data_IF_191797974387
#
_entry.id   IF_191797974387
#
_cell.length_a   1.000
_cell.length_b   1.000
_cell.length_c   1.000
_cell.angle_alpha   90.00
_cell.angle_beta   90.00
_cell.angle_gamma   90.00
#
_symmetry.space_group_name_H-M   'P 1'
#
loop_
_entity.id
_entity.type
_entity.pdbx_description
1 polymer ?
#
# COMPACT_ATOMS: atom_id res chain seq x y z
N UNK A 1 -11.99 -2.67 8.20
CA UNK A 1 -11.43 -3.22 10.04
C UNK A 1 -9.77 -3.41 9.50
N UNK A 2 -9.11 -2.53 10.50
CA UNK A 2 -7.69 -2.29 10.90
C UNK A 2 -7.23 -3.14 11.99
N UNK A 3 -6.04 -4.19 12.15
CA UNK A 3 -5.69 -5.05 12.90
C UNK A 3 -3.77 -4.67 12.75
N UNK A 4 -3.89 -4.65 14.42
CA UNK A 4 -2.01 -4.68 14.41
C UNK A 4 -1.34 -5.68 15.34
N UNK A 5 -0.62 -6.07 15.11
CA UNK A 5 0.29 -7.21 14.92
C UNK A 5 1.61 -6.58 15.21
N UNK A 6 1.97 -7.12 17.04
CA UNK A 6 3.18 -7.35 17.06
C UNK A 6 4.02 -8.55 17.02
N UNK A 7 5.31 -8.45 16.54
CA UNK A 7 6.49 -9.79 16.62
C UNK A 7 6.98 -8.92 17.39
N UNK A 8 7.30 -9.89 18.80
CA UNK A 8 7.92 -9.56 19.41
C UNK A 8 9.91 -10.18 19.78
N UNK A 9 10.64 -10.02 20.10
CA UNK A 9 11.71 -10.36 20.30
C UNK A 9 11.35 -12.51 20.10
N UNK A 10 12.54 -12.60 19.50
CA UNK A 10 12.53 -14.23 18.83
C UNK A 10 11.30 -14.59 17.81
N UNK A 11 10.24 -13.55 18.10
CA UNK A 11 9.54 -13.89 16.45
C UNK A 11 9.67 -12.93 15.33
N UNK A 12 9.79 -13.79 14.25
CA UNK A 12 10.09 -13.00 12.77
C UNK A 12 8.62 -13.07 12.36
N UNK A 13 8.52 -11.86 11.62
CA UNK A 13 6.89 -11.54 10.76
C UNK A 13 7.08 -12.82 9.37
N UNK A 14 8.47 -13.60 8.84
CA UNK A 14 8.81 -14.68 8.09
C UNK A 14 8.36 -16.08 8.68
N UNK A 15 8.24 -16.03 10.30
CA UNK A 15 8.15 -17.06 11.32
C UNK A 15 6.61 -17.64 10.62
N UNK A 16 5.66 -16.84 10.69
CA UNK A 16 4.36 -17.45 9.69
C UNK A 16 3.82 -16.89 8.66
N UNK A 17 4.61 -15.59 8.30
CA UNK A 17 4.09 -15.12 6.82
C UNK A 17 4.80 -16.01 6.19
N UNK A 18 4.45 -16.56 4.75
CA UNK A 18 5.01 -17.12 3.93
C UNK A 18 5.29 -15.94 2.68
N UNK A 19 4.99 -14.92 2.44
CA UNK A 19 4.87 -13.98 1.76
C UNK A 19 4.16 -12.82 1.54
N UNK A 20 4.46 -11.53 0.91
CA UNK A 20 3.46 -11.08 0.13
C UNK A 20 3.48 -10.67 -1.18
N UNK A 21 2.24 -10.73 -1.93
CA UNK A 21 2.13 -10.31 -3.01
C UNK A 21 1.54 -9.04 -3.75
N UNK A 22 2.15 -8.26 -4.71
CA UNK A 22 1.65 -7.10 -5.06
C UNK A 22 1.89 -7.27 -6.68
N UNK A 23 1.38 -6.35 -7.31
CA UNK A 23 1.05 -5.80 -8.61
C UNK A 23 2.18 -5.02 -8.61
N UNK A 24 3.20 -5.33 -9.50
CA UNK A 24 3.97 -4.30 -10.57
C UNK A 24 3.45 -3.15 -11.45
N UNK A 25 2.36 -4.25 -12.14
CA UNK A 25 1.55 -3.10 -13.44
C UNK A 25 0.62 -2.33 -12.58
N UNK A 26 -0.02 -2.06 -11.03
CA UNK A 26 -1.06 -1.25 -10.35
C UNK A 26 -0.35 -1.41 -9.55
N UNK A 27 0.79 0.04 -8.98
CA UNK A 27 0.85 0.60 -8.18
C UNK A 27 0.54 1.01 -7.00
N UNK A 28 -1.18 1.05 -7.24
CA UNK A 28 -2.53 0.89 -6.70
C UNK A 28 -2.79 -0.21 -6.03
N UNK A 29 -2.23 -1.16 -6.48
CA UNK A 29 -3.01 -2.52 -5.71
C UNK A 29 -1.95 -2.87 -4.97
N UNK A 30 -3.21 -3.43 -3.85
CA UNK A 30 -2.31 -3.26 -2.60
C UNK A 30 -1.80 -4.37 -1.84
N UNK A 31 -0.49 -4.16 -1.40
CA UNK A 31 0.40 -5.55 -0.94
C UNK A 31 -0.23 -6.48 0.05
N UNK A 32 -0.60 -7.65 -0.72
CA UNK A 32 -1.74 -9.01 -0.20
C UNK A 32 -0.52 -9.85 0.74
N UNK A 33 -1.31 -10.32 2.19
CA UNK A 33 -0.65 -11.62 2.55
C UNK A 33 -0.83 -12.63 1.69
N UNK A 34 0.01 -13.75 1.17
CA UNK A 34 -0.18 -14.93 0.15
C UNK A 34 -0.35 -15.99 0.72
N UNK A 35 -0.07 -15.83 2.01
CA UNK A 35 -0.03 -17.64 2.82
C UNK A 35 0.41 -17.51 4.16
N UNK A 36 0.16 -18.53 5.16
CA UNK A 36 0.75 -18.70 6.16
C UNK A 36 1.50 -19.68 6.26
N UNK A 37 3.12 -20.10 7.02
CA UNK A 37 3.26 -21.36 6.99
C UNK A 37 3.42 -22.11 7.92
N UNK A 38 2.77 -21.61 9.31
CA UNK A 38 2.01 -21.85 10.29
C UNK A 38 1.43 -20.90 11.02
N UNK A 39 0.63 -20.76 12.48
CA UNK A 39 0.10 -20.40 13.29
C UNK A 39 1.00 -19.55 13.58
N UNK A 40 0.61 -17.97 13.72
CA UNK A 40 2.08 -16.91 14.47
C UNK A 40 0.90 -15.95 15.37
N UNK A 41 1.29 -14.55 15.07
CA UNK A 41 0.92 -13.64 16.14
C UNK A 41 -0.57 -12.96 15.18
N UNK A 42 -0.06 -12.64 13.60
CA UNK A 42 -1.05 -12.29 12.73
C UNK A 42 -2.22 -13.56 12.75
N UNK A 43 -2.01 -14.22 12.65
CA UNK A 43 -3.41 -15.45 12.48
C UNK A 43 -4.18 -15.61 13.48
N UNK A 44 -3.38 -15.19 15.17
CA UNK A 44 -3.83 -15.21 16.49
C UNK A 44 -4.44 -14.08 16.54
N UNK A 45 -4.12 -12.81 15.90
CA UNK A 45 -4.93 -11.60 15.80
C UNK A 45 -6.06 -11.45 15.02
N UNK A 46 -6.60 -12.42 13.95
CA UNK A 46 -7.85 -13.03 13.12
C UNK A 46 -7.24 -12.32 11.64
N UNK A 47 -6.05 -11.89 11.57
CA UNK A 47 -6.02 -11.17 10.15
C UNK A 47 -5.69 -12.99 8.81
N UNK A 48 -6.18 -13.29 8.25
CA UNK A 48 -6.40 -14.33 7.36
C UNK A 48 -5.63 -13.89 5.39
N UNK A 49 -5.53 -14.77 4.91
CA UNK A 49 -5.10 -14.60 3.08
C UNK A 49 -6.25 -13.63 2.32
N UNK A 50 -5.50 -12.62 1.89
CA UNK A 50 -6.16 -11.59 1.39
C UNK A 50 -6.45 -10.44 1.82
N UNK A 51 -5.66 -10.34 3.18
CA UNK A 51 -6.16 -9.24 3.88
C UNK A 51 -4.61 -8.00 3.19
N UNK A 52 -4.74 -7.31 3.34
CA UNK A 52 -3.60 -6.20 2.84
C UNK A 52 -2.50 -5.32 3.72
N UNK A 53 -1.14 -5.37 4.35
CA UNK A 53 -0.76 -4.48 4.74
C UNK A 53 -0.63 -3.18 4.16
N UNK A 54 -0.86 -2.43 5.47
CA UNK A 54 -0.92 -0.94 5.32
C UNK A 54 0.31 -0.11 5.41
N UNK A 55 0.65 -0.07 4.00
CA UNK A 55 2.15 0.60 3.43
C UNK A 55 2.26 2.38 4.31
N UNK A 56 0.81 2.84 4.42
CA UNK A 56 1.01 4.32 5.24
C UNK A 56 1.67 3.57 6.88
N UNK A 57 1.11 2.99 7.13
CA UNK A 57 1.67 2.72 8.38
C UNK A 57 2.79 1.88 8.36
N UNK A 58 3.90 1.03 7.81
CA UNK A 58 4.45 0.54 7.80
C UNK A 58 6.06 1.74 7.50
N UNK A 59 5.86 2.55 5.99
CA UNK A 59 6.66 3.29 6.17
C UNK A 59 6.76 4.30 7.70
N UNK A 60 6.34 4.32 8.30
CA UNK A 60 6.25 4.91 9.66
C UNK A 60 7.15 4.08 10.63
N UNK A 61 7.54 2.57 10.52
CA UNK A 61 7.47 1.52 11.39
C UNK A 61 9.50 1.51 11.58
N UNK A 62 9.91 1.83 12.31
CA UNK A 62 11.14 2.22 12.61
C UNK A 62 11.89 0.28 12.51
N UNK A 63 11.59 -0.39 12.64
CA UNK A 63 12.43 -1.32 12.21
C UNK A 63 12.21 -2.31 10.38
N UNK A 64 11.06 -1.11 9.84
CA UNK A 64 11.32 -1.06 8.52
C UNK A 64 11.94 -0.09 8.25
N UNK A 65 12.34 0.81 8.74
CA UNK A 65 13.14 2.30 8.51
C UNK A 65 14.43 1.68 8.37
N UNK A 66 14.80 0.85 9.12
CA UNK A 66 15.94 0.57 9.62
C UNK A 66 16.45 -0.26 8.57
N UNK A 67 15.38 -1.36 7.65
CA UNK A 67 15.80 -1.39 6.21
C UNK A 67 16.77 -0.43 5.26
N UNK A 68 18.19 -0.47 5.48
CA UNK A 68 18.73 0.36 4.45
C UNK A 68 19.93 -0.17 3.85
N UNK A 69 20.28 0.05 2.55
CA UNK A 69 21.29 -0.66 2.31
C UNK A 69 21.48 -0.26 0.37
N UNK A 70 22.47 -0.89 -0.13
CA UNK A 70 22.89 -0.42 -1.48
C UNK A 70 21.66 -1.53 -2.81
N UNK A 71 21.08 -2.67 -2.12
CA UNK A 71 20.17 -2.74 -2.74
C UNK A 71 18.45 -2.77 -3.01
N UNK A 72 18.32 -1.49 -1.64
CA UNK A 72 16.97 -1.49 -1.99
C UNK A 72 16.71 0.02 -2.36
N UNK A 73 17.61 0.34 -2.48
CA UNK A 73 17.49 2.37 -2.91
C UNK A 73 16.81 2.75 -1.82
N UNK A 74 16.73 4.14 -1.99
CA UNK A 74 16.54 5.32 -1.26
C UNK A 74 15.33 4.56 -0.13
N UNK A 75 15.23 5.03 1.16
CA UNK A 75 14.04 4.61 1.84
C UNK A 75 12.84 5.84 1.65
N UNK A 76 11.75 5.28 0.97
CA UNK A 76 10.46 5.97 0.77
C UNK A 76 9.68 6.10 1.65
N UNK A 77 9.20 7.40 1.77
CA UNK A 77 8.43 8.30 2.71
C UNK A 77 6.72 8.56 2.26
N UNK A 78 6.84 8.65 0.99
CA UNK A 78 5.33 8.02 0.57
C UNK A 78 5.53 7.09 -0.31
N UNK A 79 3.51 6.83 -0.34
CA UNK A 79 3.29 6.39 -1.87
C UNK A 79 3.55 6.48 -2.86
N UNK A 80 3.95 7.08 -3.03
CA UNK A 80 4.93 7.85 -4.73
C UNK A 80 6.19 7.47 -4.59
N UNK A 81 6.95 7.44 -3.65
CA UNK A 81 8.05 6.54 -3.58
C UNK A 81 8.15 5.40 -3.51
N UNK A 82 7.11 5.11 -3.07
CA UNK A 82 7.06 2.96 -3.75
C UNK A 82 6.87 3.11 -5.07
N UNK A 83 6.11 4.01 -5.27
CA UNK A 83 6.05 3.68 -6.85
C UNK A 83 6.62 3.91 -7.90
N UNK A 84 7.68 4.55 -7.38
CA UNK A 84 8.57 5.07 -8.80
C UNK A 84 9.81 3.98 -8.55
N UNK A 85 10.11 3.32 -7.07
CA UNK A 85 10.80 2.35 -7.30
C UNK A 85 10.39 1.03 -6.31
N UNK A 86 9.46 0.73 -7.11
CA UNK A 86 8.44 -0.62 -6.46
C UNK A 86 9.80 -1.96 -6.55
N UNK A 87 10.33 -1.82 -7.07
CA UNK A 87 11.75 -2.98 -6.69
C UNK A 87 12.23 -3.02 -5.85
N UNK A 88 12.72 -1.89 -5.58
CA UNK A 88 13.53 -1.56 -4.16
C UNK A 88 13.02 -2.12 -3.17
N UNK A 89 11.59 -1.60 -3.34
CA UNK A 89 10.45 -1.90 -1.94
C UNK A 89 10.27 -3.37 -2.04
N UNK A 90 9.44 -4.06 -2.71
CA UNK A 90 9.93 -5.27 -2.89
C UNK A 90 10.77 -5.90 -2.26
N UNK A 91 11.82 -5.66 -2.31
CA UNK A 91 13.17 -6.84 -1.87
C UNK A 91 12.68 -6.01 -0.47
N UNK A 92 13.04 -4.63 -0.09
CA UNK A 92 12.97 -4.70 1.46
C UNK A 92 11.67 -5.48 2.71
N UNK A 93 10.34 -5.42 2.10
CA UNK A 93 9.57 -6.20 2.01
C UNK A 93 9.46 -7.83 2.41
N UNK A 94 10.66 -8.37 1.25
CA UNK A 94 10.98 -9.74 1.60
C UNK A 94 12.05 -9.36 2.72
N UNK A 95 13.02 -8.64 3.06
CA UNK A 95 13.93 -8.22 4.30
C UNK A 95 13.23 -8.23 5.38
N UNK A 96 11.83 -7.39 5.51
CA UNK A 96 11.01 -7.38 6.33
C UNK A 96 10.69 -8.72 7.01
N UNK A 97 10.64 -9.86 6.37
CA UNK A 97 10.34 -10.79 7.08
C UNK A 97 11.73 -11.40 7.84
N UNK A 98 12.65 -10.90 7.80
CA UNK A 98 13.70 -11.34 9.01
C UNK A 98 13.42 -10.78 10.04
N UNK A 99 12.68 -9.45 9.92
CA UNK A 99 12.59 -8.83 11.59
C UNK A 99 11.86 -9.18 12.49
N UNK A 100 12.41 -9.18 13.84
CA UNK A 100 11.40 -9.36 15.14
C UNK A 100 11.33 -8.04 15.53
N UNK A 101 10.53 -7.44 16.28
CA UNK A 101 10.17 -6.15 17.40
C UNK A 101 9.58 -5.47 16.85
N UNK A 102 8.49 -6.07 15.55
CA UNK A 102 8.18 -4.68 14.73
C UNK A 102 6.71 -4.83 14.66
N UNK A 103 5.86 -4.12 14.80
CA UNK A 103 4.75 -3.81 14.68
C UNK A 103 3.96 -3.92 13.05
N UNK A 104 3.38 -4.65 12.67
CA UNK A 104 2.45 -4.84 11.06
C UNK A 104 0.84 -4.34 11.41
N UNK A 105 0.64 -3.01 10.53
CA UNK A 105 -0.79 -3.15 10.77
C UNK A 105 -1.62 -3.65 9.35
N UNK A 106 -2.60 -4.63 9.24
CA UNK A 106 -3.23 -5.27 8.62
C UNK A 106 -4.64 -4.43 8.01
N UNK A 107 -4.85 -4.87 7.04
CA UNK A 107 -5.85 -3.87 6.72
C UNK A 107 -7.61 -5.39 5.78
N UNK A 108 -8.50 -5.59 6.19
CA UNK A 108 -8.85 -6.07 5.77
C UNK A 108 -9.86 -6.43 4.55
N UNK A 109 -8.88 -6.89 3.44
CA UNK A 109 -9.29 -6.71 2.03
C UNK A 109 -10.58 -7.22 1.56
N UNK A 110 -11.66 -7.75 3.02
CA UNK A 110 -13.01 -8.42 2.27
C UNK A 110 -13.88 -7.31 2.94
N UNK A 111 -13.13 -6.16 3.57
CA UNK A 111 -14.47 -5.28 4.28
C UNK A 111 -14.07 -3.98 3.34
N UNK A 112 -14.17 -4.11 2.21
CA UNK A 112 -13.68 -3.09 1.11
C UNK A 112 -14.99 -1.86 1.44
N UNK A 113 -14.89 -1.39 2.23
CA UNK A 113 -15.10 0.02 1.60
C UNK A 113 -14.26 0.66 0.50
N UNK A 114 -14.76 -0.07 -1.11
CA UNK A 114 -14.47 0.70 -2.10
C UNK A 114 -13.95 1.98 -2.51
N UNK A 115 -13.16 2.64 -2.12
CA UNK A 115 -12.36 3.74 -2.24
C UNK A 115 -12.49 3.88 -3.94
N UNK A 116 -13.64 4.75 -3.89
CA UNK A 116 -14.10 5.36 -5.91
C UNK A 116 -12.59 5.40 -6.36
N UNK A 117 -12.42 4.24 -6.96
CA UNK A 117 -11.59 4.71 -7.66
C UNK A 117 -12.20 4.07 -9.34
N UNK A 118 -11.97 5.09 -10.20
CA UNK A 118 -12.54 5.46 -11.24
C UNK A 118 -11.09 5.59 -12.53
N UNK A 119 -10.90 4.53 -13.39
CA UNK A 119 -10.19 4.94 -14.63
C UNK A 119 -10.95 4.93 -15.51
N UNK A 120 -10.39 6.12 -15.95
CA UNK A 120 -11.05 6.52 -17.33
C UNK A 120 -9.58 6.81 -18.09
N UNK A 121 -10.08 6.51 -19.46
CA UNK A 121 -9.21 6.52 -20.70
C UNK A 121 -9.51 8.14 -21.25
N UNK A 122 -9.13 8.69 -21.82
CA UNK A 122 -9.39 9.83 -22.60
C UNK A 122 -9.34 9.39 -24.21
N UNK A 123 -10.13 9.22 -25.22
CA UNK A 123 -9.47 9.33 -26.47
C UNK A 123 -9.06 11.00 -26.96
N UNK A 124 -9.32 11.85 -26.14
CA UNK A 124 -9.40 13.28 -27.09
C UNK A 124 -8.63 14.07 -25.50
N UNK A 125 -8.29 15.12 -25.61
CA UNK A 125 -7.00 16.09 -24.46
C UNK A 125 -8.49 15.58 -23.22
N UNK A 126 -7.46 15.70 -21.96
CA UNK A 126 -8.09 15.61 -20.74
C UNK A 126 -8.70 16.77 -20.55
N UNK A 127 -8.15 17.69 -21.02
CA UNK A 127 -9.06 19.81 -20.44
C UNK A 127 -10.28 19.75 -21.46
N UNK A 128 -10.72 18.78 -22.29
CA UNK A 128 -12.08 19.01 -22.63
C UNK A 128 -13.16 18.53 -21.97
N UNK A 129 -12.66 18.01 -20.47
CA UNK A 129 -13.77 17.55 -19.20
C UNK A 129 -13.37 18.21 -18.32
N UNK A 130 -11.92 18.29 -18.12
CA UNK A 130 -11.12 18.67 -16.59
C UNK A 130 -10.98 19.90 -16.86
N UNK A 131 -11.62 21.05 -16.16
CA UNK A 131 -11.39 22.35 -15.96
C UNK A 131 -9.97 23.34 -15.20
N UNK A 132 -9.33 22.25 -14.24
CA UNK A 132 -8.42 22.60 -13.86
C UNK A 132 -7.98 21.66 -12.72
N UNK A 133 -6.53 21.79 -12.38
CA UNK A 133 -5.78 20.73 -11.49
C UNK A 133 -5.15 21.40 -10.46
N UNK A 134 -5.46 21.33 -9.49
CA UNK A 134 -4.71 21.84 -7.91
C UNK A 134 -3.51 20.99 -7.39
N UNK A 135 -2.85 21.16 -6.86
CA UNK A 135 -1.76 20.60 -6.24
C UNK A 135 -1.63 21.25 -5.14
N UNK A 136 -1.66 20.67 -4.33
CA UNK A 136 -1.44 21.42 -2.70
C UNK A 136 -0.78 20.18 -1.51
N UNK A 137 0.63 20.47 -1.42
CA UNK A 137 0.92 19.46 -0.06
C UNK A 137 1.22 18.26 -0.79
N UNK A 138 1.36 18.07 -1.90
CA UNK A 138 1.94 16.41 -2.74
C UNK A 138 0.52 15.48 -3.09
N UNK A 139 -1.02 16.43 -2.82
CA UNK A 139 -2.28 16.08 -3.54
C UNK A 139 -2.82 17.03 -4.78
N UNK A 140 -3.25 15.89 -5.61
CA UNK A 140 -3.59 16.90 -6.97
C UNK A 140 -5.01 16.75 -6.49
N UNK A 141 -5.78 17.98 -6.86
CA UNK A 141 -7.32 17.86 -6.86
C UNK A 141 -8.06 18.51 -7.77
N UNK A 142 -8.95 18.39 -8.22
CA UNK A 142 -9.67 18.67 -9.39
C UNK A 142 -10.64 19.30 -8.72
N UNK A 143 -10.19 20.93 -9.59
CA UNK A 143 -10.84 22.06 -9.48
C UNK A 143 -12.45 22.36 -10.44
N UNK A 144 -12.28 21.63 -11.47
CA UNK A 144 -13.80 21.47 -11.46
C UNK A 144 -13.98 20.59 -13.02
N UNK A 145 -15.10 20.55 -13.52
CA UNK A 145 -15.57 19.78 -14.55
C UNK A 145 -16.29 21.00 -15.97
N UNK A 146 -15.56 20.61 -16.87
CA UNK A 146 -15.72 21.67 -17.95
C UNK A 146 -17.29 21.81 -18.87
N UNK A 147 -18.00 20.47 -18.85
CA UNK A 147 -19.17 20.35 -19.01
C UNK A 147 -19.90 19.65 -17.72
N UNK A 148 -20.27 21.06 -16.69
CA UNK A 148 -21.01 20.24 -15.64
C UNK A 148 -22.48 20.79 -15.50
N UNK A 149 -23.26 20.73 -16.91
CA UNK A 149 -24.69 21.39 -17.17
C UNK A 149 -24.95 21.23 -18.43
N UNK A 150 -26.13 20.08 -18.18
CA UNK A 150 -26.71 19.23 -18.91
C UNK A 150 -27.60 18.52 -19.09
N UNK A 151 -28.35 18.51 -17.87
CA UNK A 151 -30.21 18.45 -18.01
C UNK A 151 -30.98 19.63 -17.64
N UNK A 152 -31.21 20.28 -18.93
CA UNK A 152 -32.46 21.26 -19.26
C UNK A 152 -32.25 22.03 -20.30
N UNK A 153 -33.60 20.96 -20.95
CA UNK A 153 -34.06 21.36 -22.49
C UNK A 153 -34.79 20.18 -23.03
#
# INVERSE_FOLDING_TARGET
KTVQVTYEEGMTVGSEIAGFRFDVSDPLAPFTVTGFSKKGPAQTAGVMVGWFLDVGALLREEQFISLEGEDFGPLPTTLADVAQNMEGFQKRLEALRGCSEVTLTFMNGLDFQLLPQCRVKYEEEVGSEISGLTEKGGVVTIDGFSNAGGEGG
#
